data_IF_873431999661
#
_entry.id   IF_873431999661
#
_cell.length_a   1.000
_cell.length_b   1.000
_cell.length_c   1.000
_cell.angle_alpha   90.00
_cell.angle_beta   90.00
_cell.angle_gamma   90.00
#
_symmetry.space_group_name_H-M   'P 1'
#
loop_
_entity.id
_entity.type
_entity.pdbx_description
1 polymer ?
#
# COMPACT_ATOMS: atom_id res chain seq x y z
N UNK A 1 -24.43 -6.88 -2.53
CA UNK A 1 -24.59 -7.29 -4.16
C UNK A 1 -23.18 -6.71 -4.41
N UNK A 2 -22.20 -7.61 -4.55
CA UNK A 2 -21.21 -7.31 -5.39
C UNK A 2 -20.85 -5.98 -6.88
N UNK A 3 -22.04 -6.26 -6.75
CA UNK A 3 -22.39 -5.64 -8.60
C UNK A 3 -23.91 -4.73 -7.68
N UNK A 4 -23.70 -3.45 -6.91
CA UNK A 4 -24.78 -2.29 -6.55
C UNK A 4 -24.65 -1.52 -7.80
N UNK A 5 -24.06 -1.35 -9.23
CA UNK A 5 -24.18 -0.36 -10.02
C UNK A 5 -24.27 -0.86 -11.37
N UNK A 6 -23.95 -2.35 -11.64
CA UNK A 6 -24.27 -3.07 -12.98
C UNK A 6 -22.78 -1.93 -14.29
N UNK A 7 -21.77 -1.31 -13.69
CA UNK A 7 -21.23 -0.07 -14.52
C UNK A 7 -19.56 -0.79 -14.27
N UNK A 8 -19.01 -0.92 -15.08
CA UNK A 8 -17.30 -1.34 -15.57
C UNK A 8 -16.60 -0.48 -15.18
N UNK A 9 -17.34 1.12 -14.49
CA UNK A 9 -16.38 2.34 -14.48
C UNK A 9 -15.14 2.12 -13.41
N UNK A 10 -14.30 2.38 -14.09
CA UNK A 10 -13.15 2.72 -13.05
C UNK A 10 -13.24 4.45 -12.46
N UNK A 11 -13.06 3.98 -10.83
CA UNK A 11 -13.25 5.75 -10.07
C UNK A 11 -11.56 5.90 -9.95
N UNK A 12 -11.76 7.51 -9.63
CA UNK A 12 -10.60 8.24 -9.72
C UNK A 12 -9.78 7.45 -9.06
N UNK A 13 -9.97 7.70 -7.77
CA UNK A 13 -8.71 6.79 -6.95
C UNK A 13 -9.08 5.84 -6.74
N UNK A 14 -8.36 4.49 -5.73
CA UNK A 14 -8.83 3.05 -5.41
C UNK A 14 -9.68 3.43 -4.10
N UNK A 15 -9.52 5.02 -3.41
CA UNK A 15 -10.26 5.71 -2.01
C UNK A 15 -11.76 5.60 -3.04
N UNK A 16 -11.84 6.55 -3.89
CA UNK A 16 -12.96 6.90 -4.67
C UNK A 16 -14.39 5.66 -4.63
N UNK A 17 -13.62 4.82 -4.42
CA UNK A 17 -15.03 3.45 -4.05
C UNK A 17 -15.41 3.36 -3.00
N UNK A 18 -15.32 4.33 -2.16
CA UNK A 18 -16.06 4.39 -0.58
C UNK A 18 -17.62 4.62 -0.93
N UNK A 19 -18.11 5.59 -2.30
CA UNK A 19 -19.10 5.90 -2.54
C UNK A 19 -19.96 4.88 -3.42
N UNK A 20 -18.84 4.09 -3.48
CA UNK A 20 -19.93 2.62 -4.60
C UNK A 20 -20.22 1.61 -4.09
N UNK A 21 -21.17 1.65 -2.51
CA UNK A 21 -21.57 0.73 -1.90
C UNK A 21 -21.34 -0.85 -1.29
N UNK A 22 -21.32 -1.59 -2.37
CA UNK A 22 -20.10 -2.82 -1.86
C UNK A 22 -18.94 -2.59 -2.18
N UNK A 23 -18.55 -1.95 -3.25
CA UNK A 23 -17.20 -1.71 -3.21
C UNK A 23 -16.62 -0.62 -2.18
N UNK A 24 -17.19 0.19 -1.84
CA UNK A 24 -17.06 0.89 -0.31
C UNK A 24 -16.33 -0.62 0.41
N UNK A 25 -17.41 -0.95 1.11
CA UNK A 25 -17.52 -2.38 2.00
C UNK A 25 -16.71 -2.84 2.48
N UNK A 26 -16.15 -3.45 0.57
CA UNK A 26 -14.83 -4.20 0.57
C UNK A 26 -13.57 -3.70 1.12
N UNK A 27 -13.45 -2.76 0.31
CA UNK A 27 -12.24 -1.93 0.52
C UNK A 27 -12.21 -1.27 2.16
N UNK A 28 -13.12 -1.13 2.66
CA UNK A 28 -12.65 -0.91 4.38
C UNK A 28 -12.72 -2.65 4.81
N UNK A 29 -13.48 -3.49 4.81
CA UNK A 29 -12.65 -4.74 5.01
C UNK A 29 -11.45 -5.53 4.83
N UNK A 30 -11.07 -4.92 3.51
CA UNK A 30 -9.53 -5.23 3.32
C UNK A 30 -8.66 -4.76 3.86
N UNK A 31 -9.08 -3.29 4.19
CA UNK A 31 -8.16 -1.95 4.95
C UNK A 31 -7.86 -2.91 6.49
N UNK A 32 -9.14 -3.45 7.16
CA UNK A 32 -9.48 -3.62 8.02
C UNK A 32 -8.54 -5.42 8.47
N UNK A 33 -8.04 -6.19 7.37
CA UNK A 33 -7.74 -7.73 7.36
C UNK A 33 -6.11 -7.02 7.01
N UNK A 34 -6.02 -6.43 6.41
CA UNK A 34 -4.02 -5.62 6.00
C UNK A 34 -3.91 -4.89 7.21
N UNK A 35 -4.60 -4.15 8.39
CA UNK A 35 -3.94 -3.06 9.31
C UNK A 35 -3.92 -4.82 10.60
N UNK A 36 -4.92 -5.56 10.66
CA UNK A 36 -4.43 -6.79 12.03
C UNK A 36 -3.33 -7.15 11.01
N UNK A 37 -3.20 -8.09 9.73
CA UNK A 37 -2.37 -8.48 9.56
C UNK A 37 -1.20 -7.98 9.77
N UNK A 38 -1.08 -6.75 9.71
CA UNK A 38 0.28 -5.74 9.89
C UNK A 38 0.71 -5.85 11.40
N UNK A 39 -0.58 -6.14 12.37
CA UNK A 39 0.12 -5.75 13.72
C UNK A 39 0.22 -7.07 14.35
N UNK A 40 -0.04 -8.33 13.60
CA UNK A 40 0.07 -9.90 13.94
C UNK A 40 2.06 -9.95 13.30
N UNK A 41 2.59 -9.33 12.57
CA UNK A 41 4.29 -9.13 11.88
C UNK A 41 4.95 -9.15 13.53
N UNK A 42 5.46 -10.61 13.56
CA UNK A 42 7.11 -10.30 14.49
C UNK A 42 7.53 -10.65 13.49
N UNK A 43 8.64 -9.55 13.48
CA UNK A 43 9.96 -9.48 12.77
C UNK A 43 10.49 -10.20 13.13
N UNK A 44 12.17 -9.74 12.74
CA UNK A 44 13.26 -10.30 13.50
C UNK A 44 13.49 -9.23 14.65
N UNK A 45 13.23 -7.91 14.44
CA UNK A 45 13.56 -7.03 15.55
C UNK A 45 12.64 -6.10 15.79
N UNK A 46 12.65 -5.20 17.07
CA UNK A 46 11.56 -4.76 17.58
C UNK A 46 11.18 -3.69 16.72
N UNK A 47 12.14 -2.91 15.55
CA UNK A 47 11.83 -1.98 14.46
C UNK A 47 10.82 -2.55 13.92
N UNK A 48 10.93 -3.54 13.34
CA UNK A 48 9.45 -4.53 12.77
C UNK A 48 8.85 -4.66 13.07
N UNK A 49 8.57 -4.69 14.49
CA UNK A 49 7.03 -5.04 14.88
C UNK A 49 6.43 -3.71 15.36
N UNK A 50 7.51 -2.54 15.66
CA UNK A 50 7.32 -0.77 15.44
C UNK A 50 6.00 -0.25 13.89
N UNK A 51 7.49 -0.52 13.48
CA UNK A 51 6.38 -0.68 11.99
C UNK A 51 5.18 -1.53 11.64
N UNK A 52 5.36 -2.22 11.64
CA UNK A 52 3.98 -2.85 11.83
C UNK A 52 2.82 -2.52 12.23
N UNK A 53 3.20 -2.22 13.65
CA UNK A 53 2.24 -1.38 14.32
C UNK A 53 1.35 -0.45 14.23
N UNK A 54 2.44 0.48 13.57
CA UNK A 54 2.41 1.46 12.89
C UNK A 54 1.36 1.70 11.47
N UNK A 55 1.89 1.10 10.92
CA UNK A 55 1.14 0.41 9.77
C UNK A 55 -0.45 0.18 10.01
N UNK A 56 -0.89 -0.97 10.53
CA UNK A 56 -1.81 -1.09 11.25
C UNK A 56 -2.72 0.46 11.69
N UNK A 57 -2.25 0.93 12.75
CA UNK A 57 -3.21 1.86 12.86
C UNK A 57 -3.67 2.87 11.50
N UNK A 58 -2.46 3.25 10.86
CA UNK A 58 -2.89 3.97 9.13
C UNK A 58 -3.13 3.34 8.83
N UNK A 59 -3.66 1.95 8.47
CA UNK A 59 -4.83 1.37 7.64
C UNK A 59 -5.80 1.61 8.08
N UNK A 60 -5.99 1.18 9.43
CA UNK A 60 -7.42 1.43 10.33
C UNK A 60 -8.23 3.21 9.86
N UNK A 61 -6.81 3.88 10.08
CA UNK A 61 -7.11 5.06 10.31
C UNK A 61 -7.74 5.37 8.29
N UNK A 62 -7.20 5.24 7.48
CA UNK A 62 -7.42 5.41 5.99
C UNK A 62 -8.77 4.56 6.20
N UNK A 63 -9.19 3.24 6.43
CA UNK A 63 -10.38 2.60 6.67
C UNK A 63 -11.65 3.27 7.32
N UNK A 64 -11.46 4.04 8.11
CA UNK A 64 -12.34 5.22 9.02
C UNK A 64 -12.70 5.87 8.36
N UNK A 65 -11.57 6.99 8.01
CA UNK A 65 -11.84 8.21 7.18
C UNK A 65 -12.23 8.46 5.74
N UNK A 66 -13.59 8.29 5.40
CA UNK A 66 -14.04 7.97 3.86
C UNK A 66 -13.72 9.24 3.11
N UNK A 67 -13.00 9.05 1.91
CA UNK A 67 -12.77 10.39 1.13
C UNK A 67 -14.08 10.94 0.77
N UNK A 68 -15.36 10.55 1.06
CA UNK A 68 -16.51 11.06 0.68
C UNK A 68 -17.47 11.54 1.52
N UNK A 69 -16.82 11.84 2.83
CA UNK A 69 -17.29 12.58 4.21
C UNK A 69 -17.50 14.04 3.45
N UNK A 70 -18.09 14.58 3.76
CA UNK A 70 -18.94 16.35 3.88
C UNK A 70 -17.75 16.77 4.53
N UNK A 71 -16.88 16.34 5.32
CA UNK A 71 -16.13 17.05 5.92
C UNK A 71 -14.40 16.95 5.84
N UNK A 72 -14.41 18.17 5.46
CA UNK A 72 -13.18 18.66 5.30
C UNK A 72 -11.99 18.24 6.32
N UNK A 73 -12.42 17.83 7.63
CA UNK A 73 -11.17 17.57 8.34
C UNK A 73 -10.93 16.18 8.25
N UNK A 74 -12.44 15.20 8.28
CA UNK A 74 -12.25 13.56 7.69
C UNK A 74 -11.40 13.47 6.02
N UNK A 75 -11.78 14.59 5.04
CA UNK A 75 -10.73 14.05 3.94
C UNK A 75 -9.12 13.72 4.28
N UNK A 76 -8.72 15.15 5.25
CA UNK A 76 -7.40 15.59 5.26
C UNK A 76 -6.68 14.14 6.07
N UNK A 77 -7.37 14.12 7.19
CA UNK A 77 -7.65 12.94 7.92
C UNK A 77 -7.15 11.21 7.34
N UNK A 78 -7.58 10.98 6.30
CA UNK A 78 -7.43 10.30 5.31
C UNK A 78 -6.30 9.83 4.61
N UNK A 79 -6.32 10.94 3.85
CA UNK A 79 -5.12 11.42 2.84
C UNK A 79 -3.42 11.46 3.64
N UNK A 80 -3.19 12.03 4.97
CA UNK A 80 -2.76 12.10 6.30
C UNK A 80 -2.28 10.39 6.23
N UNK A 81 -3.07 9.59 6.71
CA UNK A 81 -3.53 7.86 6.84
C UNK A 81 -2.66 7.34 5.78
N UNK A 82 -3.37 7.82 4.49
CA UNK A 82 -2.73 7.13 3.82
C UNK A 82 -1.22 7.28 3.30
N UNK A 83 -0.63 8.47 3.09
CA UNK A 83 0.69 8.68 3.03
C UNK A 83 1.42 8.21 3.90
N UNK A 84 1.26 7.86 5.34
CA UNK A 84 1.84 7.58 6.25
C UNK A 84 1.90 5.76 6.26
N UNK A 85 0.27 5.59 5.93
CA UNK A 85 0.36 3.67 5.67
C UNK A 85 1.77 3.29 4.25
N UNK A 86 1.51 3.96 3.24
CA UNK A 86 2.51 3.82 2.22
C UNK A 86 4.07 4.50 2.48
N UNK A 87 3.95 5.20 3.39
CA UNK A 87 5.31 5.20 3.60
C UNK A 87 6.15 4.20 4.76
N UNK A 88 5.15 3.71 5.52
CA UNK A 88 5.47 2.00 5.96
C UNK A 88 5.75 1.48 5.08
N UNK A 89 4.76 1.27 3.95
CA UNK A 89 5.18 0.19 2.92
C UNK A 89 6.19 0.26 2.53
N UNK A 90 6.70 1.40 2.03
CA UNK A 90 8.08 1.82 1.24
C UNK A 90 9.56 1.17 2.29
N UNK A 91 9.34 1.92 3.48
CA UNK A 91 10.24 1.44 4.73
C UNK A 91 10.44 -0.13 4.73
N UNK A 92 9.47 -0.92 4.66
CA UNK A 92 8.76 -2.53 4.85
C UNK A 92 9.94 -3.00 3.46
N UNK A 93 10.08 -2.08 2.22
CA UNK A 93 10.37 -2.69 1.08
C UNK A 93 12.04 -2.70 1.33
N UNK A 94 12.40 -1.47 1.01
CA UNK A 94 14.03 -0.82 1.26
C UNK A 94 14.82 -0.72 2.36
N UNK A 95 14.35 -0.88 3.68
CA UNK A 95 15.08 -1.25 4.34
C UNK A 95 14.61 -2.51 5.52
N UNK A 96 13.26 -2.64 5.93
CA UNK A 96 13.35 -3.92 6.89
C UNK A 96 13.49 -5.25 6.40
N UNK A 97 12.95 -5.42 5.21
CA UNK A 97 12.95 -6.64 4.45
C UNK A 97 14.68 -6.77 3.54
N UNK A 98 15.30 -5.77 3.43
CA UNK A 98 16.39 -6.00 3.12
C UNK A 98 17.73 -6.30 4.35
N UNK A 99 17.07 -6.37 5.59
CA UNK A 99 18.02 -5.89 6.65
C UNK A 99 18.40 -7.96 6.81
N UNK A 100 19.53 -7.64 6.55
CA UNK A 100 20.22 -9.57 6.85
C UNK A 100 21.23 -9.43 8.09
N UNK A 101 21.04 -10.68 8.99
CA UNK A 101 21.85 -11.05 9.82
C UNK A 101 22.95 -11.63 9.89
N UNK A 102 24.29 -11.34 10.66
CA UNK A 102 25.60 -12.31 10.60
C UNK A 102 25.42 -13.94 10.18
N UNK A 103 26.38 -13.89 8.89
CA UNK A 103 26.52 -15.02 8.40
C UNK A 103 25.46 -15.77 7.20
N UNK A 104 24.24 -14.13 7.25
CA UNK A 104 23.25 -14.96 6.01
C UNK A 104 22.86 -14.92 4.77
N UNK A 105 23.80 -14.11 4.08
CA UNK A 105 24.36 -13.59 2.72
C UNK A 105 24.68 -14.31 2.05
N UNK A 106 23.11 -14.86 1.54
CA UNK A 106 23.09 -15.69 0.48
C UNK A 106 23.34 -15.13 -0.82
N UNK A 107 23.05 -15.70 -2.09
CA UNK A 107 22.68 -15.41 -3.34
C UNK A 107 21.50 -15.29 -3.22
N UNK A 108 20.73 -15.91 -2.66
CA UNK A 108 19.07 -16.07 -3.35
C UNK A 108 18.95 -15.06 -2.37
N UNK A 109 19.61 -14.80 -0.98
CA UNK A 109 18.83 -13.16 -0.19
C UNK A 109 19.45 -12.05 -0.83
N UNK A 110 20.18 -12.05 -1.90
CA UNK A 110 20.38 -10.64 -3.03
C UNK A 110 19.69 -10.38 -3.98
N UNK A 111 19.31 -11.63 -4.23
CA UNK A 111 17.99 -11.47 -5.62
C UNK A 111 16.75 -10.72 -5.04
N UNK A 112 16.17 -11.53 -3.52
CA UNK A 112 15.25 -11.01 -2.93
C UNK A 112 15.41 -9.78 -2.71
N UNK A 113 16.65 -9.15 -1.80
CA UNK A 113 16.64 -7.82 -1.81
C UNK A 113 16.73 -6.93 -3.39
N UNK A 114 16.83 -7.15 -4.32
CA UNK A 114 16.76 -6.25 -5.42
C UNK A 114 14.99 -6.09 -5.99
N UNK A 115 14.84 -7.61 -5.80
CA UNK A 115 13.12 -7.23 -5.89
C UNK A 115 12.69 -6.47 -4.43
N UNK A 116 13.28 -6.31 -3.78
CA UNK A 116 12.21 -5.71 -2.64
C UNK A 116 12.57 -3.77 -2.87
N UNK A 117 14.03 -3.78 -3.49
CA UNK A 117 14.02 -2.24 -3.88
C UNK A 117 13.51 -2.06 -5.14
N UNK A 118 13.79 -2.92 -6.12
CA UNK A 118 12.59 -2.81 -7.42
C UNK A 118 11.20 -1.76 -6.80
N UNK A 119 10.60 -2.94 -6.23
CA UNK A 119 8.90 -2.67 -5.14
C UNK A 119 9.29 -1.36 -4.78
N UNK A 120 10.10 -0.89 -3.65
CA UNK A 120 10.56 0.29 -3.17
C UNK A 120 10.43 1.22 -4.33
N UNK A 121 11.35 1.57 -5.04
CA UNK A 121 11.17 2.66 -6.09
C UNK A 121 10.12 2.72 -6.83
N UNK A 122 9.61 1.56 -6.99
CA UNK A 122 8.18 1.85 -7.83
C UNK A 122 7.05 2.52 -6.94
N UNK A 123 6.57 1.82 -5.58
CA UNK A 123 6.43 3.07 -5.04
C UNK A 123 6.55 4.13 -4.42
N UNK A 124 7.56 4.52 -4.57
CA UNK A 124 7.98 5.91 -4.41
C UNK A 124 7.77 6.53 -5.53
N UNK A 125 8.30 6.07 -7.04
CA UNK A 125 7.65 6.43 -7.95
C UNK A 125 5.98 7.13 -8.35
N UNK A 126 5.47 6.33 -8.01
CA UNK A 126 4.15 6.11 -7.85
C UNK A 126 3.34 7.48 -6.73
N UNK A 127 3.75 7.49 -5.38
CA UNK A 127 3.85 8.66 -5.06
C UNK A 127 4.39 10.00 -5.28
N UNK A 128 5.38 9.98 -6.34
CA UNK A 128 5.77 11.22 -6.56
C UNK A 128 4.42 11.29 -7.71
N UNK A 129 4.67 10.87 -8.53
CA UNK A 129 3.65 10.73 -9.39
C UNK A 129 2.35 11.25 -9.52
N UNK A 130 1.61 10.53 -8.35
CA UNK A 130 0.50 11.32 -7.93
C UNK A 130 0.61 12.39 -7.85
N UNK A 131 1.61 12.85 -6.65
CA UNK A 131 1.85 14.13 -6.51
C UNK A 131 2.13 15.36 -8.12
N UNK A 132 2.74 14.65 -8.84
CA UNK A 132 2.76 15.20 -9.94
C UNK A 132 1.73 15.77 -10.76
N UNK A 133 1.15 14.69 -11.03
CA UNK A 133 -0.42 14.49 -11.75
C UNK A 133 -1.20 15.52 -11.34
N UNK A 134 -1.88 15.41 -9.81
CA UNK A 134 -2.53 16.24 -8.97
C UNK A 134 -2.16 17.74 -9.01
N UNK A 135 -1.12 17.94 -9.15
CA UNK A 135 -0.14 19.31 -9.04
C UNK A 135 -0.20 20.35 -10.18
N UNK A 136 0.39 19.22 -11.59
CA UNK A 136 0.25 19.51 -12.91
C UNK A 136 -0.11 19.50 -14.04
N UNK A 137 -0.76 18.56 -13.82
CA UNK A 137 -1.50 17.65 -14.81
C UNK A 137 -3.26 17.05 -14.44
N UNK A 138 -3.24 17.70 -14.02
CA UNK A 138 -5.40 17.78 -13.36
C UNK A 138 -6.39 17.31 -14.31
N UNK A 139 -6.33 18.28 -15.66
CA UNK A 139 -7.18 17.59 -16.54
C UNK A 139 -6.84 15.85 -17.17
N UNK A 140 -5.40 15.46 -17.29
CA UNK A 140 -5.26 14.39 -17.76
C UNK A 140 -5.02 13.64 -16.21
N UNK A 141 -4.87 13.98 -15.32
CA UNK A 141 -5.19 13.10 -13.87
C UNK A 141 -6.47 12.49 -13.96
N UNK A 142 -7.63 13.51 -14.14
CA UNK A 142 -9.11 12.97 -14.43
C UNK A 142 -9.26 12.00 -15.69
N UNK A 143 -9.54 12.62 -16.46
CA UNK A 143 -9.41 11.93 -18.01
C UNK A 143 -8.82 10.57 -18.35
N UNK A 144 -8.04 10.13 -17.09
CA UNK A 144 -7.21 8.66 -17.41
C UNK A 144 -7.20 7.87 -16.25
N UNK A 145 -7.52 8.55 -15.43
CA UNK A 145 -7.95 7.84 -13.92
C UNK A 145 -6.30 7.33 -13.26
N UNK A 146 -5.43 8.33 -13.33
CA UNK A 146 -4.07 8.30 -13.11
C UNK A 146 -3.61 8.18 -12.02
N UNK A 147 -4.70 8.45 -10.91
CA UNK A 147 -4.04 8.25 -9.56
C UNK A 147 -4.75 7.15 -8.78
N UNK A 148 -5.50 6.58 -9.59
CA UNK A 148 -5.85 5.08 -9.30
C UNK A 148 -5.19 4.02 -9.89
N UNK A 149 -4.55 4.04 -11.13
CA UNK A 149 -3.44 3.42 -11.49
C UNK A 149 -1.91 3.48 -10.85
N UNK A 150 -1.73 4.98 -10.22
CA UNK A 150 -0.50 4.48 -9.66
C UNK A 150 -0.82 4.42 -8.08
N UNK A 151 -1.65 4.37 -7.45
CA UNK A 151 -2.25 3.67 -5.81
C UNK A 151 -2.23 2.00 -6.54
N UNK A 152 -2.67 1.94 -7.21
CA UNK A 152 -2.43 0.65 -7.93
C UNK A 152 -1.34 0.10 -8.09
N UNK A 153 0.03 0.71 -8.32
CA UNK A 153 1.02 0.08 -9.04
C UNK A 153 1.68 -0.20 -7.68
N UNK A 154 1.50 1.59 -6.54
CA UNK A 154 2.36 0.98 -5.49
C UNK A 154 1.76 -0.18 -4.87
N UNK A 155 0.55 -0.26 -4.66
CA UNK A 155 0.01 -1.70 -3.84
C UNK A 155 0.42 -3.12 -4.24
N UNK A 156 0.33 -3.08 -5.39
CA UNK A 156 0.71 -4.44 -6.34
C UNK A 156 2.05 -4.46 -6.01
N UNK A 157 2.91 -3.22 -6.26
CA UNK A 157 4.42 -3.59 -6.44
C UNK A 157 4.71 -4.20 -4.28
N UNK A 158 4.05 -3.31 -3.40
CA UNK A 158 4.14 -3.90 -2.24
C UNK A 158 3.45 -5.31 -1.94
N UNK A 159 2.68 -5.62 -2.53
CA UNK A 159 2.31 -6.96 -2.39
C UNK A 159 3.39 -8.04 -2.76
N UNK A 160 3.85 -8.12 -3.96
CA UNK A 160 4.69 -8.40 -4.86
C UNK A 160 5.99 -8.63 -3.32
N UNK A 161 6.78 -7.24 -2.98
CA UNK A 161 8.06 -7.27 -2.21
C UNK A 161 6.97 -8.32 -0.76
N UNK A 162 5.57 -8.12 -0.33
CA UNK A 162 5.63 -8.70 0.63
C UNK A 162 5.70 -10.92 0.71
N UNK A 163 5.16 -11.04 -0.62
CA UNK A 163 4.95 -12.48 -1.42
C UNK A 163 6.59 -12.86 -1.08
N UNK A 164 7.36 -12.41 -1.74
CA UNK A 164 8.71 -12.90 -1.77
C UNK A 164 9.57 -12.61 -0.24
N UNK A 165 8.66 -12.01 0.46
CA UNK A 165 9.49 -12.12 1.92
C UNK A 165 8.29 -13.21 2.77
N UNK A 166 7.76 -14.06 2.14
CA UNK A 166 6.75 -14.88 2.97
C UNK A 166 7.59 -16.55 2.33
N UNK A 167 8.92 -16.24 1.66
CA UNK A 167 9.83 -17.49 1.56
C UNK A 167 8.97 -18.47 0.55
N UNK A 168 7.61 -18.34 0.31
CA UNK A 168 6.74 -19.52 -0.55
C UNK A 168 7.19 -19.40 -1.73
N UNK A 169 7.16 -18.70 -2.54
CA UNK A 169 7.14 -18.86 -3.80
C UNK A 169 8.37 -18.35 -4.37
N UNK A 170 9.20 -18.43 -4.47
CA UNK A 170 10.79 -18.14 -5.61
C UNK A 170 12.12 -18.89 -5.12
N UNK A 171 12.12 -18.71 -3.45
CA UNK A 171 13.74 -18.73 -3.33
C UNK A 171 13.49 -19.09 -1.89
N UNK A 172 13.51 -20.21 -1.39
CA UNK A 172 14.03 -20.92 -0.43
C UNK A 172 15.21 -21.37 0.10
N UNK A 173 15.96 -20.89 1.23
CA UNK A 173 17.47 -20.98 1.03
C UNK A 173 17.64 -22.45 1.23
N UNK A 174 18.87 -23.23 0.31
CA UNK A 174 19.02 -24.39 0.35
C UNK A 174 20.32 -24.43 1.32
#
# INVERSE_FOLDING_TARGET
NLFANNSFKIEYSVSDYYDNGTAGDILVGILFVLGFFLMTYKGYDKTDSRAANLGCVFALGVALCPTTSGNNFIHILHFVFALLLFSVFIFFSIYLFRKTGPGKCTKQKDKRNKVYLVCGILMIASIIGIALVMLVFKPAAQDYHLVFWFESLALVSFGISWITKAEYLFLKDK
#
